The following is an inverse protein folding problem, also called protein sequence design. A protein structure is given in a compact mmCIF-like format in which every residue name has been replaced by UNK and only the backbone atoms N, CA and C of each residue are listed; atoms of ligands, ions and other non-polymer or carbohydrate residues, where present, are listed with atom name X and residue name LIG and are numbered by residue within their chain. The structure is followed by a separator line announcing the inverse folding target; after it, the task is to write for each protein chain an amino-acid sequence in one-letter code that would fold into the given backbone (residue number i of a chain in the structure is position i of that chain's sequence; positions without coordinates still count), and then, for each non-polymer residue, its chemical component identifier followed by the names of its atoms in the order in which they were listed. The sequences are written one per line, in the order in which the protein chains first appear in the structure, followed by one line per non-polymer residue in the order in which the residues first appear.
data_IF_578107332948
#
_entry.id   IF_578107332948
#
_cell.length_a   1.000
_cell.length_b   1.000
_cell.length_c   1.000
_cell.angle_alpha   90.00
_cell.angle_beta   90.00
_cell.angle_gamma   90.00
#
_symmetry.space_group_name_H-M   'P 1'
#
loop_
_entity.id
_entity.type
_entity.pdbx_description
1 polymer ?
#
# COMPACT_ATOMS: atom_id res chain seq x y z
N UNK A 1 14.30 10.52 14.53
CA UNK A 1 13.24 10.06 15.04
C UNK A 1 13.16 9.18 14.20
N UNK A 2 12.50 8.14 14.64
CA UNK A 2 11.93 6.45 13.63
C UNK A 2 10.74 5.42 14.29
N UNK A 3 9.99 5.79 12.95
CA UNK A 3 8.86 4.41 13.70
C UNK A 3 8.96 3.34 12.52
N UNK A 4 8.84 2.23 12.58
CA UNK A 4 8.29 1.31 11.43
C UNK A 4 7.24 0.45 12.60
N UNK A 5 6.39 0.05 11.75
CA UNK A 5 5.62 -0.80 12.05
C UNK A 5 6.10 -2.30 11.97
N UNK A 6 5.70 -2.97 12.71
CA UNK A 6 5.45 -4.70 12.54
C UNK A 6 4.96 -5.10 11.26
N UNK A 7 5.55 -5.95 11.01
CA UNK A 7 5.30 -6.41 9.16
C UNK A 7 5.29 -8.09 9.40
N UNK A 8 4.99 -8.45 8.24
CA UNK A 8 4.42 -9.48 8.10
C UNK A 8 5.63 -10.13 7.12
N UNK A 9 5.98 -11.59 7.05
CA UNK A 9 6.17 -12.38 6.25
C UNK A 9 5.26 -13.45 5.71
N UNK A 10 4.93 -14.09 4.41
CA UNK A 10 4.85 -14.48 3.70
C UNK A 10 5.75 -15.89 3.17
N UNK A 11 6.14 -17.12 3.90
CA UNK A 11 7.00 -17.82 4.08
C UNK A 11 8.21 -17.16 3.79
N UNK A 12 8.77 -16.98 2.94
CA UNK A 12 10.18 -16.01 2.81
C UNK A 12 10.00 -14.93 1.97
N UNK A 13 9.28 -14.56 1.71
CA UNK A 13 8.74 -13.02 1.05
C UNK A 13 8.27 -11.92 2.33
N UNK A 14 8.78 -10.85 2.08
CA UNK A 14 8.18 -9.38 3.22
C UNK A 14 7.17 -8.94 2.64
N UNK A 15 5.99 -9.45 2.82
CA UNK A 15 4.80 -8.74 1.92
C UNK A 15 4.29 -9.89 0.65
N UNK A 16 3.24 -9.48 0.46
CA UNK A 16 2.62 -9.92 -1.11
C UNK A 16 4.17 -9.71 -2.05
N UNK A 17 4.00 -10.73 -3.00
CA UNK A 17 4.45 -10.30 -4.43
C UNK A 17 3.68 -11.24 -5.58
N UNK A 18 3.21 -9.99 -6.59
CA UNK A 18 2.61 -10.01 -7.52
C UNK A 18 3.22 -11.12 -8.53
N UNK A 19 4.27 -11.35 -8.81
CA UNK A 19 5.06 -12.16 -9.11
C UNK A 19 4.39 -13.99 -9.25
N UNK A 20 3.59 -14.29 -8.15
CA UNK A 20 3.15 -14.96 -7.91
C UNK A 20 1.68 -15.94 -8.57
N UNK A 21 1.40 -14.97 -8.81
CA UNK A 21 0.17 -14.80 -9.68
C UNK A 21 0.54 -15.58 -10.97
N UNK A 22 -0.48 -16.31 -11.74
CA UNK A 22 0.19 -17.02 -12.82
C UNK A 22 -0.95 -16.23 -14.15
N UNK A 23 -2.25 -15.62 -13.80
CA UNK A 23 -2.61 -14.99 -14.48
C UNK A 23 -1.99 -13.59 -15.05
N UNK A 24 -1.67 -13.55 -16.11
CA UNK A 24 -0.80 -12.31 -17.03
C UNK A 24 -1.20 -11.21 -16.52
N UNK A 25 -2.14 -10.72 -15.97
CA UNK A 25 -2.75 -9.33 -15.89
C UNK A 25 -2.73 -9.01 -14.25
N UNK A 26 -2.78 -10.34 -13.13
CA UNK A 26 -2.52 -9.77 -11.94
C UNK A 26 -1.07 -10.36 -11.69
N UNK A 27 -0.24 -11.16 -12.66
CA UNK A 27 1.18 -10.79 -12.56
C UNK A 27 1.75 -9.24 -12.54
N UNK A 28 1.42 -8.38 -13.76
CA UNK A 28 1.81 -7.40 -14.30
C UNK A 28 1.19 -6.18 -13.71
N UNK A 29 -0.21 -6.16 -13.32
CA UNK A 29 -0.64 -5.21 -12.85
C UNK A 29 -1.78 -5.32 -11.40
N UNK A 30 -1.47 -6.35 -11.22
CA UNK A 30 -1.78 -6.56 -9.73
C UNK A 30 -1.69 -5.38 -8.78
N UNK A 31 -0.70 -4.66 -8.76
CA UNK A 31 -0.09 -3.54 -7.64
C UNK A 31 -1.09 -3.38 -6.37
N UNK A 32 -1.68 -2.58 -7.52
CA UNK A 32 -3.36 -2.12 -6.72
C UNK A 32 -4.29 -3.35 -5.76
N UNK A 33 -4.22 -4.28 -6.65
CA UNK A 33 -5.11 -5.71 -5.67
C UNK A 33 -4.50 -5.87 -4.56
N UNK A 34 -2.93 -6.42 -4.60
CA UNK A 34 -1.94 -7.01 -3.26
C UNK A 34 -2.10 -5.43 -2.41
N UNK A 35 -1.94 -4.34 -2.75
CA UNK A 35 -1.78 -3.22 -1.75
C UNK A 35 -2.84 -3.27 -0.37
N UNK A 36 -3.82 -3.47 -1.38
CA UNK A 36 -5.25 -3.60 -0.64
C UNK A 36 -5.04 -4.77 0.28
N UNK A 37 -4.58 -5.97 -0.39
CA UNK A 37 -4.52 -7.65 0.26
C UNK A 37 -3.93 -7.40 1.97
N UNK A 38 -2.32 -6.50 1.21
CA UNK A 38 -1.26 -6.32 2.38
C UNK A 38 -1.93 -5.38 3.45
N UNK A 39 -2.45 -4.30 3.06
CA UNK A 39 -3.28 -3.39 4.05
C UNK A 39 -4.52 -4.08 5.07
N UNK A 40 -5.00 -5.13 4.48
CA UNK A 40 -5.62 -5.75 5.11
C UNK A 40 -5.26 -7.27 6.11
N UNK A 41 -4.74 -7.62 5.50
CA UNK A 41 -3.63 -8.54 6.20
C UNK A 41 -2.47 -7.83 7.33
N UNK A 42 -2.50 -6.78 7.12
CA UNK A 42 -1.36 -6.17 8.56
C UNK A 42 -2.62 -5.72 9.15
N UNK A 43 -4.00 -5.32 8.84
CA UNK A 43 -4.90 -4.69 9.87
C UNK A 43 -5.49 -5.92 10.84
N UNK A 44 -5.13 -7.14 9.74
CA UNK A 44 -5.93 -8.30 10.76
C UNK A 44 -4.94 -8.79 11.59
N UNK A 45 -3.41 -8.85 11.83
CA UNK A 45 -2.64 -9.00 12.74
C UNK A 45 -2.43 -8.29 13.23
N UNK A 46 -2.66 -7.15 13.52
CA UNK A 46 -1.81 -6.04 14.21
C UNK A 46 -2.55 -5.04 14.72
N UNK A 47 -3.77 -4.90 13.83
CA UNK A 47 -5.06 -4.34 14.19
C UNK A 47 -6.39 -4.51 14.53
N UNK A 48 -6.32 -6.29 14.85
CA UNK A 48 -7.64 -6.71 15.52
C UNK A 48 -8.65 -6.84 14.60
N UNK A 49 -8.72 -6.76 13.17
CA UNK A 49 -9.58 -6.61 12.55
C UNK A 49 -9.63 -8.11 11.65
N UNK A 50 -10.40 -9.52 12.29
CA UNK A 50 -9.79 -9.94 12.23
C UNK A 50 -11.12 -10.96 11.07
N UNK A 51 -11.69 -9.65 10.58
CA UNK A 51 -12.75 -10.51 9.45
C UNK A 51 -12.15 -9.99 7.99
N UNK A 52 -11.06 -8.98 8.37
CA UNK A 52 -10.78 -8.55 6.67
C UNK A 52 -9.50 -9.85 6.15
N UNK A 53 -9.38 -10.84 6.80
CA UNK A 53 -8.49 -11.97 5.98
C UNK A 53 -9.41 -12.80 6.45
N UNK A 54 -9.87 -13.94 5.03
CA UNK A 54 -10.86 -15.26 5.30
C UNK A 54 -10.29 -16.20 5.66
N UNK A 55 -8.70 -16.67 5.46
CA UNK A 55 -8.00 -17.87 6.17
C UNK A 55 -7.55 -17.98 7.38
N UNK A 56 -7.24 -19.41 7.54
CA UNK A 56 -6.64 -19.90 8.64
C UNK A 56 -5.13 -18.84 9.05
N UNK A 57 -4.96 -18.54 10.52
CA UNK A 57 -3.49 -17.50 10.83
C UNK A 57 -2.36 -18.67 11.35
N UNK A 58 -2.74 -19.64 11.13
CA UNK A 58 -1.41 -20.79 11.75
C UNK A 58 0.03 -20.49 11.07
N UNK A 59 -0.38 -20.19 9.66
CA UNK A 59 0.65 -19.51 9.40
C UNK A 59 0.14 -18.94 8.16
N UNK A 60 1.29 -17.45 7.13
CA UNK A 60 0.77 -17.39 6.48
C UNK A 60 1.37 -18.10 4.93
N UNK A 61 0.33 -18.54 4.11
CA UNK A 61 1.12 -19.44 2.84
C UNK A 61 0.97 -18.46 1.51
N UNK A 62 1.76 -18.95 0.79
CA UNK A 62 1.44 -18.30 -0.58
C UNK A 62 0.07 -18.48 -1.49
N UNK A 63 -0.18 -19.56 -1.14
CA UNK A 63 -1.38 -20.40 -1.71
C UNK A 63 -2.47 -19.81 -1.33
N UNK A 64 -2.77 -19.18 -0.01
CA UNK A 64 -3.89 -18.45 0.45
C UNK A 64 -3.39 -17.03 0.13
N UNK A 65 -2.78 -16.71 0.44
CA UNK A 65 -2.31 -15.31 -0.30
C UNK A 65 -2.94 -15.06 -1.74
N UNK A 66 -2.03 -15.64 -2.64
CA UNK A 66 -2.94 -16.13 -3.90
C UNK A 66 -4.41 -15.74 -4.50
N UNK A 67 -4.96 -16.63 -3.79
CA UNK A 67 -6.15 -16.67 -3.15
C UNK A 67 -7.28 -15.51 -2.90
N UNK A 68 -6.73 -15.07 -1.98
CA UNK A 68 -6.84 -13.78 -0.99
C UNK A 68 -6.92 -12.70 -2.58
N UNK A 69 -5.39 -12.93 -3.29
CA UNK A 69 -5.72 -11.78 -4.25
C UNK A 69 -6.39 -11.58 -5.68
N UNK A 70 -7.00 -12.99 -6.10
CA UNK A 70 -8.16 -13.34 -6.40
C UNK A 70 -9.77 -12.92 -6.34
N UNK A 71 -9.74 -12.84 -5.05
CA UNK A 71 -10.91 -12.34 -4.19
C UNK A 71 -10.95 -11.26 -4.18
N UNK A 72 -9.81 -10.05 -4.18
CA UNK A 72 -10.12 -8.64 -4.66
C UNK A 72 -9.83 -8.17 -5.71
N UNK A 73 -9.27 -9.14 -6.61
CA UNK A 73 -9.65 -8.75 -8.19
C UNK A 73 -10.58 -8.08 -8.78
N UNK A 74 -12.12 -8.38 -8.54
CA UNK A 74 -13.09 -8.01 -8.86
C UNK A 74 -13.27 -6.51 -8.89
N UNK A 75 -12.38 -5.98 -7.36
CA UNK A 75 -13.05 -4.71 -7.18
C UNK A 75 -11.82 -3.88 -7.50
N UNK A 76 -10.21 -4.39 -7.72
CA UNK A 76 -8.95 -3.86 -8.08
C UNK A 76 -8.51 -4.43 -9.15
N UNK A 77 -9.40 -4.64 -10.37
CA UNK A 77 -8.85 -5.16 -11.42
C UNK A 77 -7.53 -4.63 -12.08
N UNK A 78 -6.73 -5.40 -12.44
CA UNK A 78 -5.68 -4.81 -13.53
C UNK A 78 -6.55 -3.47 -15.04
N UNK A 79 -6.25 -2.71 -15.54
CA UNK A 79 -6.58 -1.79 -16.38
C UNK A 79 -5.51 -1.21 -17.12
N UNK A 80 -6.11 -1.09 -18.72
CA UNK A 80 -4.81 0.02 -19.34
C UNK A 80 -3.87 0.28 -18.93
N UNK A 81 -4.34 1.47 -17.94
CA UNK A 81 -3.18 2.31 -17.26
C UNK A 81 -3.11 1.96 -15.44
N UNK A 82 -2.80 0.62 -15.93
CA UNK A 82 -3.12 -0.03 -13.99
C UNK A 82 -4.85 0.75 -13.00
N UNK A 83 -4.54 1.14 -12.19
CA UNK A 83 -5.51 2.15 -10.57
C UNK A 83 -4.14 3.36 -10.77
N UNK A 84 -4.72 4.29 -11.75
CA UNK A 84 -3.97 5.32 -11.86
C UNK A 84 -4.41 6.52 -10.91
N UNK A 85 -5.41 6.39 -10.16
CA UNK A 85 -5.87 7.55 -9.05
C UNK A 85 -6.27 6.67 -7.82
N UNK A 86 -6.34 7.62 -6.86
CA UNK A 86 -6.49 7.29 -5.45
C UNK A 86 -7.45 7.08 -5.45
N UNK A 87 -9.12 7.48 -5.88
CA UNK A 87 -10.22 7.43 -6.25
C UNK A 87 -10.50 5.99 -6.68
N UNK A 88 -9.95 5.52 -7.76
CA UNK A 88 -9.91 4.39 -8.19
C UNK A 88 -9.87 3.39 -7.32
N UNK A 89 -8.45 3.10 -6.71
CA UNK A 89 -8.41 2.76 -5.32
C UNK A 89 -8.84 2.46 -4.31
N UNK A 90 -9.43 3.34 -3.75
CA UNK A 90 -10.69 3.46 -2.63
C UNK A 90 -11.75 3.29 -3.17
N UNK A 91 -12.20 3.06 -4.02
CA UNK A 91 -13.80 2.95 -4.98
C UNK A 91 -13.50 1.39 -4.34
N UNK A 92 -12.98 0.97 -5.17
CA UNK A 92 -12.16 -0.54 -5.21
C UNK A 92 -12.71 -1.34 -4.04
N UNK A 93 -11.74 -0.69 -2.99
CA UNK A 93 -11.26 -1.10 -1.55
C UNK A 93 -12.30 -0.67 -0.70
N UNK A 94 -13.20 0.34 -1.16
CA UNK A 94 -14.56 0.30 -0.22
C UNK A 94 -15.47 -0.34 -0.62
N UNK A 95 -15.79 -1.01 -2.05
CA UNK A 95 -16.72 -2.19 -2.35
C UNK A 95 -16.39 -3.44 -1.81
N UNK A 96 -14.68 -3.86 -1.98
CA UNK A 96 -14.32 -5.27 -1.07
C UNK A 96 -15.02 -4.65 0.21
N UNK A 97 -14.59 -3.83 0.83
CA UNK A 97 -14.75 -3.85 2.17
C UNK A 97 -16.52 -3.91 2.69
N UNK A 98 -17.24 -3.31 2.24
CA UNK A 98 -18.78 -3.43 2.23
C UNK A 98 -19.29 -4.48 1.99
N UNK A 99 -18.71 -5.36 0.87
CA UNK A 99 -19.18 -7.04 0.54
C UNK A 99 -18.60 -7.87 2.03
N UNK A 100 -17.82 -7.46 2.76
CA UNK A 100 -17.56 -8.37 3.97
C UNK A 100 -18.19 -7.74 5.14
N UNK A 101 -18.80 -6.56 4.66
CA UNK A 101 -19.52 -5.86 6.07
C UNK A 101 -18.79 -5.03 6.87
N UNK A 102 -17.93 -4.48 6.05
CA UNK A 102 -16.81 -3.59 7.50
C UNK A 102 -17.39 -2.39 6.91
N UNK A 103 -17.66 -1.59 8.29
CA UNK A 103 -17.83 -0.22 8.18
C UNK A 103 -17.31 0.96 8.99
N UNK A 104 -16.05 0.26 9.51
CA UNK A 104 -15.26 0.34 10.19
C UNK A 104 -13.79 1.09 9.63
N UNK A 105 -13.44 0.67 8.84
CA UNK A 105 -12.44 1.43 8.13
C UNK A 105 -12.81 2.43 7.08
N UNK A 106 -12.18 3.43 7.53
CA UNK A 106 -12.27 4.64 6.71
C UNK A 106 -10.72 4.76 5.80
N UNK A 107 -10.90 5.52 4.68
CA UNK A 107 -10.08 6.17 3.46
C UNK A 107 -10.06 7.39 2.59
N UNK A 108 -9.31 8.67 3.34
CA UNK A 108 -8.80 9.68 2.39
C UNK A 108 -7.73 9.76 1.79
N UNK A 109 -8.25 10.18 0.32
CA UNK A 109 -7.20 10.65 -0.62
C UNK A 109 -5.90 11.90 -0.01
N UNK A 110 -4.87 11.48 -0.42
CA UNK A 110 -4.10 12.92 0.22
C UNK A 110 -3.24 12.71 -1.13
N UNK A 111 -3.67 13.48 -2.22
CA UNK A 111 -3.08 14.07 -3.42
C UNK A 111 -1.70 14.25 -3.46
N UNK A 112 -0.44 14.20 -4.15
CA UNK A 112 0.72 14.14 -4.47
C UNK A 112 0.96 15.99 -4.87
N UNK A 113 -0.12 16.74 -4.99
CA UNK A 113 -0.19 18.18 -4.99
C UNK A 113 0.19 18.94 -3.71
N UNK A 114 -0.28 18.44 -2.51
CA UNK A 114 0.12 18.51 -1.08
C UNK A 114 1.74 19.19 -1.00
N UNK A 115 1.85 20.33 -0.10
CA UNK A 115 3.22 20.39 0.31
C UNK A 115 4.20 19.74 0.93
N UNK A 116 5.35 19.15 0.92
CA UNK A 116 6.27 18.54 1.51
C UNK A 116 6.16 18.09 2.73
N UNK A 117 5.70 19.58 3.45
CA UNK A 117 5.72 19.55 4.43
C UNK A 117 4.89 18.52 5.13
N UNK A 118 3.18 18.91 4.69
CA UNK A 118 2.26 18.49 5.12
C UNK A 118 2.40 17.14 5.00
N UNK A 119 2.91 16.67 3.74
CA UNK A 119 2.94 15.16 3.59
C UNK A 119 3.58 14.30 4.58
N UNK A 120 4.82 14.92 4.92
CA UNK A 120 5.65 14.27 6.21
C UNK A 120 4.94 14.17 7.48
N UNK A 121 3.98 15.33 7.49
CA UNK A 121 3.20 15.31 8.99
C UNK A 121 2.67 14.10 8.65
N UNK A 122 1.50 13.98 7.41
CA UNK A 122 0.91 12.80 7.22
C UNK A 122 1.50 11.37 7.31
N UNK A 123 2.52 11.28 6.81
CA UNK A 123 3.23 9.96 7.36
C UNK A 123 3.77 9.99 8.93
N UNK A 124 3.83 10.92 9.44
CA UNK A 124 3.60 10.25 10.56
C UNK A 124 2.83 10.16 11.86
N UNK A 125 1.49 10.72 11.30
CA UNK A 125 0.46 10.81 11.65
C UNK A 125 -0.01 9.56 11.42
N UNK A 126 0.14 8.80 10.64
CA UNK A 126 -0.69 7.36 10.06
C UNK A 126 0.51 6.10 11.17
N UNK A 127 1.53 6.95 10.87
CA UNK A 127 2.62 5.70 11.39
C UNK A 127 3.01 5.85 13.13
N UNK A 128 2.47 6.73 13.45
CA UNK A 128 2.04 6.76 14.98
C UNK A 128 1.07 5.85 15.68
N UNK A 129 -0.37 6.10 14.86
CA UNK A 129 -1.70 5.87 14.66
C UNK A 129 -1.53 4.32 14.75
N UNK A 130 -0.05 3.66 13.92
CA UNK A 130 -0.41 2.13 13.61
C UNK A 130 -0.74 1.85 11.96
N UNK A 131 -0.42 3.15 11.17
CA UNK A 131 -1.46 2.56 9.93
C UNK A 131 -0.56 2.37 9.46
N UNK A 132 -0.22 1.08 8.09
CA UNK A 132 0.48 1.72 6.87
C UNK A 132 -0.24 2.24 5.97
N UNK A 133 0.38 3.16 5.04
CA UNK A 133 -0.08 4.07 3.46
C UNK A 133 0.20 2.96 2.46
N UNK A 134 -1.16 2.95 1.97
CA UNK A 134 -1.24 2.75 0.45
C UNK A 134 -0.46 4.02 -0.09
N UNK A 135 0.55 3.89 -0.83
CA UNK A 135 0.95 4.85 -1.56
C UNK A 135 0.85 4.85 -3.36
N UNK A 136 0.61 5.52 -3.82
CA UNK A 136 0.48 5.60 -5.59
C UNK A 136 1.46 6.20 -6.03
N UNK A 137 2.62 5.66 -6.82
CA UNK A 137 2.91 6.86 -7.33
C UNK A 137 3.43 6.64 -9.17
N UNK A 138 3.00 7.63 -9.44
CA UNK A 138 2.96 7.71 -11.04
C UNK A 138 3.97 7.87 -11.87
N UNK A 139 4.46 8.97 -12.84
CA UNK A 139 5.28 9.01 -13.38
C UNK A 139 6.63 9.83 -12.55
N UNK A 140 8.01 9.70 -12.47
CA UNK A 140 8.91 9.99 -12.04
C UNK A 140 10.47 10.62 -12.65
N UNK A 141 10.52 11.88 -12.79
CA UNK A 141 11.83 12.14 -13.31
C UNK A 141 13.41 11.67 -13.16
N UNK A 142 13.61 11.16 -11.39
CA UNK A 142 14.75 10.63 -11.22
C UNK A 142 14.59 8.97 -11.98
N UNK A 143 15.47 8.44 -12.24
CA UNK A 143 15.37 7.19 -12.51
C UNK A 143 15.61 6.09 -12.17
N UNK A 144 16.14 6.51 -10.53
CA UNK A 144 15.92 5.33 -9.08
C UNK A 144 14.91 4.99 -9.19
N UNK A 145 13.28 5.47 -9.12
CA UNK A 145 12.10 5.23 -9.46
C UNK A 145 11.74 4.20 -10.19
N UNK A 146 12.44 3.86 -11.49
CA UNK A 146 11.52 3.39 -12.29
C UNK A 146 10.72 1.99 -12.08
N UNK A 147 11.13 1.48 -10.75
CA UNK A 147 10.33 0.29 -10.18
C UNK A 147 9.07 0.63 -9.17
N UNK A 148 8.85 2.07 -8.97
CA UNK A 148 7.91 2.74 -8.16
C UNK A 148 7.29 3.33 -9.47
N UNK A 149 7.39 3.68 -11.05
CA UNK A 149 6.17 4.19 -11.70
C UNK A 149 5.13 3.45 -11.82
N UNK A 150 3.99 3.98 -11.96
CA UNK A 150 2.98 3.56 -12.50
C UNK A 150 2.51 2.14 -11.10
N UNK A 151 2.75 2.84 -10.24
CA UNK A 151 2.58 1.55 -9.06
C UNK A 151 2.36 1.94 -7.83
N UNK A 152 1.74 0.78 -7.16
CA UNK A 152 0.84 0.85 -5.33
C UNK A 152 1.60 0.07 -4.89
N UNK A 153 2.21 0.79 -3.47
CA UNK A 153 2.77 -0.01 -3.08
C UNK A 153 2.59 0.50 -1.21
N UNK A 154 3.41 0.16 -0.54
CA UNK A 154 3.07 0.83 0.87
C UNK A 154 4.32 0.61 1.73
N UNK A 155 4.05 2.40 2.50
CA UNK A 155 4.76 2.81 3.18
C UNK A 155 4.56 2.12 4.71
N UNK A 156 5.41 1.53 5.61
CA UNK A 156 5.61 1.03 6.96
C UNK A 156 5.88 1.85 7.83
N UNK A 157 7.18 2.60 7.67
CA UNK A 157 7.89 3.25 8.35
C UNK A 157 8.78 4.52 7.79
N UNK A 158 8.84 5.67 9.09
CA UNK A 158 9.88 6.72 8.58
C UNK A 158 11.27 6.47 9.60
N UNK A 159 12.22 7.35 9.13
CA UNK A 159 13.29 7.81 9.66
C UNK A 159 13.67 9.33 9.28
N UNK A 160 13.91 10.03 10.44
CA UNK A 160 14.48 11.36 10.26
C UNK A 160 15.72 11.22 10.48
N UNK A 161 16.85 11.39 9.65
CA UNK A 161 18.17 11.18 10.07
C UNK A 161 19.40 11.63 9.06
N UNK A 162 20.12 12.83 9.68
CA UNK A 162 21.16 13.74 8.60
C UNK A 162 20.72 14.98 8.11
N UNK A 163 19.10 15.05 8.49
CA UNK A 163 18.72 16.56 7.59
C UNK A 163 17.19 15.67 6.69
N UNK A 164 17.28 14.44 6.34
CA UNK A 164 16.84 13.60 5.47
C UNK A 164 15.59 13.05 6.31
N UNK A 165 14.20 12.75 5.42
CA UNK A 165 13.42 12.24 5.87
C UNK A 165 13.00 10.62 5.13
N UNK A 166 13.40 9.82 5.54
CA UNK A 166 13.44 8.56 4.75
C UNK A 166 11.73 7.96 5.02
N UNK A 167 11.45 7.20 4.25
CA UNK A 167 10.16 6.20 4.18
C UNK A 167 10.80 5.06 4.12
N UNK A 168 9.76 3.63 4.50
CA UNK A 168 10.31 2.29 3.99
C UNK A 168 9.15 1.69 3.69
N UNK A 169 9.43 1.53 2.35
CA UNK A 169 8.25 1.15 0.96
C UNK A 169 8.44 -0.14 0.85
N UNK A 170 7.69 -1.23 0.84
CA UNK A 170 7.11 -2.53 0.86
C UNK A 170 6.62 -3.13 -0.26
N UNK A 171 7.52 -3.67 -1.27
CA UNK A 171 6.52 -3.47 -2.37
C UNK A 171 7.51 -5.82 -2.99
N UNK A 172 6.76 -6.10 -3.89
CA UNK A 172 7.54 -7.28 -4.63
C UNK A 172 8.25 -8.19 -3.25
N UNK A 173 7.66 -8.64 -2.34
CA UNK A 173 7.77 -9.14 -1.31
C UNK A 173 9.13 -8.60 -0.52
N UNK A 174 9.71 -7.26 -0.59
CA UNK A 174 11.15 -6.62 0.04
C UNK A 174 10.32 -5.43 0.22
N UNK A 175 11.42 -4.82 1.13
CA UNK A 175 11.04 -4.01 1.17
C UNK A 175 12.55 -2.82 1.22
N UNK A 176 12.39 -1.54 0.95
CA UNK A 176 13.33 -0.44 0.92
C UNK A 176 13.34 0.96 2.15
N UNK A 177 14.19 1.79 2.04
CA UNK A 177 14.43 2.71 2.94
C UNK A 177 14.23 3.82 1.65
N UNK A 178 13.57 4.60 1.28
CA UNK A 178 13.75 6.03 0.41
C UNK A 178 13.35 7.23 0.66
N UNK A 179 14.28 7.76 -0.08
CA UNK A 179 14.24 9.69 0.40
C UNK A 179 12.70 9.97 -0.22
N UNK A 180 12.02 10.22 0.77
CA UNK A 180 10.90 11.06 0.90
C UNK A 180 10.72 12.42 -0.06
N UNK A 181 11.60 13.02 0.45
CA UNK A 181 11.53 14.20 -0.34
C UNK A 181 11.69 14.32 -2.05
N UNK A 182 12.50 13.11 -2.11
CA UNK A 182 12.95 12.80 -3.71
C UNK A 182 11.71 11.89 -4.07
N UNK A 183 10.80 10.98 -3.49
CA UNK A 183 9.98 9.89 -3.67
C UNK A 183 8.61 11.03 -4.36
N UNK A 184 8.59 11.63 -3.35
CA UNK A 184 7.38 12.46 -3.29
C UNK A 184 7.21 13.98 -4.69
N UNK A 185 8.20 14.48 -4.75
CA UNK A 185 8.93 15.32 -6.05
C UNK A 185 9.10 14.61 -7.22
N UNK A 186 8.21 14.03 -7.61
CA UNK A 186 8.32 13.31 -9.13
C UNK A 186 8.79 14.00 -10.36
N UNK A 187 8.60 15.58 -10.36
CA UNK A 187 8.73 16.36 -11.57
C UNK A 187 7.88 16.80 -12.41
N UNK A 188 6.47 16.04 -12.31
CA UNK A 188 5.60 15.46 -13.20
C UNK A 188 4.23 15.79 -12.40
N UNK A 189 3.37 16.75 -12.96
CA UNK A 189 2.30 17.15 -12.88
C UNK A 189 1.21 15.61 -12.04
N UNK A 190 1.19 14.44 -12.44
CA UNK A 190 0.60 13.19 -12.73
C UNK A 190 1.76 12.74 -11.72
N UNK A 191 1.55 12.77 -10.27
CA UNK A 191 2.33 12.31 -9.42
C UNK A 191 1.61 10.83 -8.77
N UNK A 192 0.28 10.80 -8.25
CA UNK A 192 -0.06 10.15 -7.64
C UNK A 192 -0.68 10.57 -5.61
N UNK A 193 -0.03 9.55 -4.83
CA UNK A 193 -0.68 10.16 -3.56
C UNK A 193 -0.17 8.92 -2.60
N UNK A 194 -0.75 9.75 -1.51
CA UNK A 194 -0.99 8.56 0.12
C UNK A 194 -2.84 8.46 0.06
N UNK A 195 -3.28 7.10 -0.07
CA UNK A 195 -4.61 6.81 1.04
C UNK A 195 -4.13 6.46 2.91
N UNK A 196 -5.07 7.90 3.48
CA UNK A 196 -4.35 7.80 4.28
C UNK A 196 -6.06 6.98 5.23
N UNK A 197 -5.34 5.94 6.57
CA UNK A 197 -6.49 4.78 7.04
C UNK A 197 -6.76 5.70 8.54
N UNK A 198 -7.96 5.50 8.29
CA UNK A 198 -8.37 5.69 10.06
C UNK A 198 -9.48 4.71 10.15
N UNK A 199 -9.68 4.49 11.78
CA UNK A 199 -10.83 3.41 11.99
C UNK A 199 -12.16 4.58 12.42
N UNK A 200 -12.99 4.06 12.10
CA UNK A 200 -14.74 4.97 12.67
C UNK A 200 -14.37 4.94 13.88
N UNK A 201 -14.54 6.36 14.84
CA UNK A 201 -14.87 6.30 16.21
C UNK A 201 -15.54 6.21 16.64
#
# INVERSE_FOLDING_TARGET
MKKELEYFYIEDSYGGNQEWFTDFMMNRGGCGALTACDTCLYLHLYQGKKHLYPFQEEELKKEQYIQFGELMRPYLSPRKRGIDTLDLFMDGFRNYLRDIQDEEILMKGFSGIHEMKEAKEKVREQMEEGFPIPYLNLLHQNPIFEDYEWHWFLLTGYEEKEGKFLVKAVTYGKSEWLDFEELWNSGHDEKGGMVLLTFRK
#
